data_IF_264777620738
#
_entry.id   IF_264777620738
#
_cell.length_a   1.000
_cell.length_b   1.000
_cell.length_c   1.000
_cell.angle_alpha   90.00
_cell.angle_beta   90.00
_cell.angle_gamma   90.00
#
_symmetry.space_group_name_H-M   'P 1'
#
loop_
_entity.id
_entity.type
_entity.pdbx_description
1 polymer ?
#
# COMPACT_ATOMS: atom_id res chain seq x y z
N UNK A 1 30.25 -1.17 -7.36
CA UNK A 1 28.90 -0.15 -7.54
C UNK A 1 27.89 -0.22 -7.78
N UNK A 2 27.03 0.82 -7.15
CA UNK A 2 25.81 0.44 -6.59
C UNK A 2 24.79 0.48 -7.77
N UNK A 3 23.66 -0.03 -8.20
CA UNK A 3 22.80 -0.19 -9.01
C UNK A 3 21.49 0.18 -8.53
N UNK A 4 20.83 0.99 -8.72
CA UNK A 4 19.11 1.29 -8.60
C UNK A 4 18.49 1.02 -9.52
N UNK A 5 17.02 0.07 -9.25
CA UNK A 5 16.24 -1.11 -10.13
C UNK A 5 15.19 -0.25 -9.41
N UNK A 6 14.09 0.49 -10.85
CA UNK A 6 13.13 1.42 -10.45
C UNK A 6 12.17 1.20 -11.42
N UNK A 7 11.24 1.14 -10.90
CA UNK A 7 10.06 0.14 -11.43
C UNK A 7 8.50 1.20 -11.54
N UNK A 8 8.31 1.66 -12.37
CA UNK A 8 7.07 2.71 -12.22
C UNK A 8 6.35 2.02 -13.65
N UNK A 9 4.77 2.52 -13.65
CA UNK A 9 3.86 2.54 -14.55
C UNK A 9 3.92 4.59 -15.30
N UNK A 10 4.29 4.28 -16.36
CA UNK A 10 4.36 5.56 -17.59
C UNK A 10 2.39 5.93 -17.70
N UNK A 11 2.05 7.55 -17.94
CA UNK A 11 1.02 7.72 -18.21
C UNK A 11 0.01 6.47 -19.24
N UNK A 12 0.77 6.32 -20.09
CA UNK A 12 0.29 5.29 -21.24
C UNK A 12 0.32 4.03 -20.19
N UNK A 13 0.14 3.89 -19.48
CA UNK A 13 -0.07 2.10 -18.70
C UNK A 13 1.04 1.45 -19.19
N UNK A 14 2.08 1.48 -19.30
CA UNK A 14 3.74 0.58 -19.85
C UNK A 14 4.34 0.79 -18.68
N UNK A 15 4.34 -0.91 -18.41
CA UNK A 15 5.36 -0.84 -17.29
C UNK A 15 6.53 -0.94 -17.97
N UNK A 16 7.47 0.21 -16.83
CA UNK A 16 8.84 0.49 -17.08
C UNK A 16 9.77 -0.08 -16.25
N UNK A 17 10.70 -0.78 -16.43
CA UNK A 17 11.87 -0.88 -15.49
C UNK A 17 13.29 0.14 -15.53
N UNK A 18 13.48 0.28 -15.32
CA UNK A 18 14.72 1.31 -15.31
C UNK A 18 15.85 1.25 -14.39
N UNK A 19 17.62 0.39 -14.90
CA UNK A 19 18.43 0.38 -14.37
C UNK A 19 19.33 1.96 -13.96
N UNK A 20 19.19 1.94 -13.42
CA UNK A 20 20.39 3.45 -13.05
C UNK A 20 21.44 3.56 -12.38
N UNK A 21 23.14 3.19 -13.40
CA UNK A 21 23.79 3.80 -12.22
C UNK A 21 23.96 5.22 -12.22
N UNK A 22 25.59 5.46 -11.20
CA UNK A 22 25.70 7.20 -10.73
C UNK A 22 26.24 7.72 -11.95
N UNK A 23 27.00 6.90 -13.07
CA UNK A 23 27.37 7.58 -14.41
C UNK A 23 26.37 7.75 -15.22
N UNK A 24 24.90 7.88 -14.68
CA UNK A 24 23.86 8.00 -15.62
C UNK A 24 23.58 9.72 -15.60
N UNK A 25 23.39 10.47 -16.69
CA UNK A 25 22.90 11.49 -16.95
C UNK A 25 21.25 11.62 -16.80
N UNK A 26 21.29 12.47 -15.78
CA UNK A 26 19.41 12.88 -16.23
C UNK A 26 19.21 13.16 -17.29
N UNK A 27 19.70 13.26 -18.59
CA UNK A 27 18.93 14.15 -19.96
C UNK A 27 18.81 12.06 -20.47
N UNK A 28 20.49 11.54 -20.21
CA UNK A 28 19.80 10.22 -21.02
C UNK A 28 18.88 9.36 -20.10
N UNK A 29 18.43 9.66 -18.58
CA UNK A 29 16.94 8.71 -17.87
C UNK A 29 16.18 9.19 -18.40
N UNK A 30 15.65 10.36 -18.97
CA UNK A 30 14.84 10.94 -19.63
C UNK A 30 14.51 10.17 -20.95
N UNK A 31 15.37 10.31 -21.47
CA UNK A 31 15.84 10.17 -23.28
C UNK A 31 15.17 8.77 -22.92
N UNK A 32 15.36 7.69 -22.31
CA UNK A 32 14.76 6.25 -22.08
C UNK A 32 13.53 6.16 -21.81
N UNK A 33 13.02 7.30 -20.80
CA UNK A 33 11.58 6.77 -20.41
C UNK A 33 11.12 7.21 -21.68
N UNK A 34 11.03 8.53 -22.46
CA UNK A 34 10.07 8.82 -23.24
C UNK A 34 10.29 7.86 -24.32
N UNK A 35 11.57 6.63 -24.70
CA UNK A 35 11.23 5.94 -25.68
C UNK A 35 10.30 4.77 -25.18
N UNK A 36 10.57 4.31 -24.11
CA UNK A 36 10.02 3.42 -23.25
C UNK A 36 8.16 3.66 -23.75
N UNK A 37 8.01 5.01 -23.43
CA UNK A 37 6.69 5.63 -23.32
C UNK A 37 6.16 5.22 -24.82
N UNK A 38 6.85 5.56 -25.86
CA UNK A 38 6.30 5.86 -27.14
C UNK A 38 6.52 4.46 -27.89
N UNK A 39 7.26 3.30 -27.52
CA UNK A 39 7.34 2.25 -27.81
C UNK A 39 5.92 1.31 -27.30
N UNK A 40 5.91 1.22 -25.92
CA UNK A 40 4.26 1.14 -25.17
C UNK A 40 3.48 1.64 -26.09
N UNK A 41 3.31 2.63 -26.25
CA UNK A 41 1.79 2.93 -26.88
C UNK A 41 1.20 2.67 -27.83
N UNK A 42 3.01 2.14 -28.77
CA UNK A 42 2.99 1.69 -30.84
C UNK A 42 2.47 0.55 -30.27
N UNK A 43 2.67 -0.62 -29.71
CA UNK A 43 2.15 -1.80 -29.38
C UNK A 43 1.22 -2.11 -28.89
N UNK A 44 0.89 -1.23 -27.73
CA UNK A 44 -0.81 -0.89 -27.28
C UNK A 44 -1.66 -0.48 -28.34
N UNK A 45 -1.56 0.41 -29.14
CA UNK A 45 -2.71 0.92 -30.26
C UNK A 45 -2.46 -0.85 -31.38
N UNK A 46 -1.80 -1.36 -31.27
CA UNK A 46 -2.05 -2.58 -31.94
C UNK A 46 -2.38 -4.38 -31.10
N UNK A 47 -2.87 -3.72 -29.83
CA UNK A 47 -3.84 -4.54 -29.04
C UNK A 47 -3.18 -5.52 -28.28
N UNK A 48 -1.77 -5.09 -28.34
CA UNK A 48 -0.45 -5.65 -27.53
C UNK A 48 -0.92 -5.65 -25.65
N UNK A 49 -0.64 -6.44 -24.65
CA UNK A 49 -0.76 -6.04 -23.40
C UNK A 49 0.04 -6.85 -23.16
N UNK A 50 0.86 -5.51 -22.11
CA UNK A 50 1.82 -5.57 -21.31
C UNK A 50 1.68 -6.97 -20.45
N UNK A 51 2.41 -7.76 -19.82
CA UNK A 51 2.31 -8.52 -18.36
C UNK A 51 2.34 -7.25 -17.15
N UNK A 52 1.16 -7.42 -16.93
CA UNK A 52 1.26 -6.57 -15.41
C UNK A 52 2.28 -7.86 -14.37
N UNK A 53 3.09 -7.23 -13.74
CA UNK A 53 3.74 -7.60 -12.56
C UNK A 53 2.41 -8.05 -11.80
N UNK A 54 1.98 -9.23 -11.71
CA UNK A 54 0.78 -9.84 -10.59
C UNK A 54 0.93 -8.93 -9.12
N UNK A 55 0.10 -8.11 -8.93
CA UNK A 55 0.56 -7.71 -7.78
C UNK A 55 0.78 -8.77 -6.97
N UNK A 56 2.40 -8.90 -6.17
CA UNK A 56 2.66 -10.23 -5.24
C UNK A 56 1.23 -10.02 -4.34
N UNK A 57 0.67 -11.81 -4.46
CA UNK A 57 -0.37 -12.03 -3.60
C UNK A 57 -0.07 -11.64 -1.83
N UNK A 58 0.89 -11.34 -1.87
CA UNK A 58 1.69 -11.04 -0.19
C UNK A 58 0.94 -9.28 0.07
N UNK A 59 0.70 -8.46 -1.07
CA UNK A 59 0.33 -7.09 -1.57
C UNK A 59 -1.07 -7.00 -1.68
N UNK A 60 -2.06 -7.99 -1.39
CA UNK A 60 -3.22 -8.04 -1.62
C UNK A 60 -3.81 -8.15 -0.11
N UNK A 61 -3.15 -8.75 0.69
CA UNK A 61 -2.98 -8.95 2.10
C UNK A 61 -3.01 -7.60 2.40
N UNK A 62 -2.62 -6.52 1.84
CA UNK A 62 -3.08 -4.89 2.27
C UNK A 62 -4.05 -5.23 3.51
N UNK A 63 -3.88 -5.78 4.87
CA UNK A 63 -4.60 -5.55 6.06
C UNK A 63 -4.63 -3.67 6.10
N UNK A 64 -5.49 -3.46 7.03
CA UNK A 64 -5.94 -2.28 7.20
C UNK A 64 -4.61 -1.42 7.56
N UNK A 65 -4.52 -0.15 6.78
CA UNK A 65 -2.85 0.79 7.18
C UNK A 65 -3.74 1.45 8.14
N UNK A 66 -2.74 1.29 9.17
CA UNK A 66 -2.62 1.65 10.52
C UNK A 66 -2.14 3.41 10.31
N UNK A 67 -3.12 4.25 10.27
CA UNK A 67 -2.62 6.10 10.09
C UNK A 67 -1.85 5.96 11.50
N UNK A 68 -1.19 5.83 11.59
CA UNK A 68 -0.55 6.20 13.27
C UNK A 68 0.07 8.14 13.07
N UNK A 69 -0.86 8.75 12.88
CA UNK A 69 -0.39 10.10 13.23
C UNK A 69 0.28 10.63 14.32
N UNK A 70 1.27 11.31 14.34
CA UNK A 70 2.00 11.45 15.30
C UNK A 70 1.75 12.49 16.56
N UNK A 71 -0.35 12.32 16.25
CA UNK A 71 -1.49 12.75 17.55
C UNK A 71 -2.55 12.00 17.70
N UNK A 72 -2.13 10.70 17.73
CA UNK A 72 -3.42 9.32 17.97
C UNK A 72 -3.30 9.81 19.48
N UNK A 73 -3.72 9.70 20.78
CA UNK A 73 -3.31 9.61 21.58
C UNK A 73 -4.27 8.76 22.70
N UNK A 74 -4.34 7.50 21.82
CA UNK A 74 -4.79 6.37 22.87
C UNK A 74 -4.46 4.52 21.97
N UNK A 75 -3.76 5.24 21.91
CA UNK A 75 -2.63 3.47 22.12
C UNK A 75 -3.06 2.97 23.54
N UNK A 76 -4.10 1.22 23.62
CA UNK A 76 -4.11 0.38 24.96
C UNK A 76 -2.62 0.08 25.46
N UNK A 77 -2.18 -0.71 26.72
CA UNK A 77 -1.12 -1.21 26.86
C UNK A 77 -0.88 -2.26 25.83
N UNK A 78 -1.32 -2.77 25.26
CA UNK A 78 -1.20 -3.32 23.91
C UNK A 78 -0.49 -2.67 22.60
N UNK A 79 -0.79 -1.41 22.33
CA UNK A 79 -0.21 -1.08 21.61
C UNK A 79 -1.43 -0.72 20.57
N UNK A 80 -2.64 -1.37 20.76
CA UNK A 80 -3.69 -0.63 19.26
C UNK A 80 -4.17 -0.09 19.72
N UNK A 81 -4.57 0.52 18.22
CA UNK A 81 -5.30 2.16 18.55
C UNK A 81 -6.58 1.95 18.70
N UNK A 82 -7.06 3.16 19.29
CA UNK A 82 -8.63 3.21 19.05
C UNK A 82 -9.63 3.39 18.31
N UNK A 83 -8.83 3.77 16.80
CA UNK A 83 -9.16 3.30 15.41
C UNK A 83 -8.31 3.37 14.32
N UNK A 84 -8.75 2.81 13.35
CA UNK A 84 -7.94 2.72 11.88
C UNK A 84 -8.39 3.23 10.83
N UNK A 85 -7.58 3.04 9.47
CA UNK A 85 -8.42 3.82 8.61
C UNK A 85 -8.55 2.26 7.36
N UNK A 86 -9.09 2.27 7.00
CA UNK A 86 -9.60 1.08 6.04
C UNK A 86 -10.08 1.69 4.86
N UNK A 87 -10.08 1.42 4.00
CA UNK A 87 -10.76 1.91 2.39
C UNK A 87 -10.68 3.60 2.61
N UNK A 88 -10.30 4.27 2.89
CA UNK A 88 -10.80 5.54 3.37
C UNK A 88 -11.21 5.86 4.32
N UNK A 89 -11.95 4.87 5.21
CA UNK A 89 -12.90 5.02 6.38
C UNK A 89 -12.49 4.98 7.56
N UNK A 90 -12.84 5.99 8.57
CA UNK A 90 -12.47 5.20 9.97
C UNK A 90 -13.39 4.02 10.39
N UNK A 91 -12.40 3.48 10.98
CA UNK A 91 -13.11 2.00 11.75
C UNK A 91 -12.84 2.55 13.35
N UNK A 92 -13.51 2.06 14.01
CA UNK A 92 -13.79 2.46 15.38
C UNK A 92 -13.61 0.76 16.19
N UNK A 93 -12.62 1.22 17.15
CA UNK A 93 -12.42 -0.28 18.40
C UNK A 93 -13.47 -0.01 18.90
N UNK A 94 -13.81 -1.70 19.47
CA UNK A 94 -14.56 -2.47 20.03
C UNK A 94 -14.23 -3.61 20.38
N UNK A 95 -14.97 -3.60 22.33
CA UNK A 95 -14.40 -5.07 22.44
C UNK A 95 -15.51 -5.76 23.27
N UNK A 96 -15.71 -6.45 23.48
CA UNK A 96 -16.12 -7.68 24.29
C UNK A 96 -15.40 -8.98 24.84
N UNK A 97 -15.60 -9.02 26.02
CA UNK A 97 -15.28 -10.61 26.36
C UNK A 97 -13.76 -10.58 26.12
N UNK A 98 -12.68 -9.40 26.16
CA UNK A 98 -11.51 -9.92 25.57
C UNK A 98 -11.44 -10.14 24.00
N UNK A 99 -12.20 -9.93 23.41
CA UNK A 99 -12.66 -10.25 21.52
C UNK A 99 -12.27 -8.59 21.43
N UNK A 100 -11.12 -8.41 20.41
CA UNK A 100 -11.15 -6.82 20.23
C UNK A 100 -11.34 -7.04 18.71
N UNK A 101 -12.02 -5.53 17.94
CA UNK A 101 -12.75 -5.61 16.74
C UNK A 101 -12.35 -4.64 15.82
N UNK A 102 -12.49 -4.09 14.97
CA UNK A 102 -12.61 -2.80 14.37
C UNK A 102 -14.00 -2.52 13.32
N UNK A 103 -14.86 -1.77 13.39
CA UNK A 103 -15.80 -1.71 12.80
C UNK A 103 -15.84 0.15 12.24
N UNK A 104 -16.64 -0.28 10.36
CA UNK A 104 -16.81 1.03 10.02
C UNK A 104 -18.27 1.45 10.01
N UNK A 105 -18.83 2.53 10.34
CA UNK A 105 -20.34 2.49 9.71
C UNK A 105 -20.91 2.50 8.75
N UNK A 106 -21.37 2.21 8.24
CA UNK A 106 -21.62 2.33 6.55
C UNK A 106 -23.43 2.54 6.01
N UNK A 107 -23.88 2.66 6.75
CA UNK A 107 -25.51 3.52 7.28
C UNK A 107 -25.96 3.88 8.72
N UNK A 108 -27.15 4.32 8.68
CA UNK A 108 -27.45 4.71 10.44
C UNK A 108 -27.96 3.64 11.22
N UNK A 109 -27.60 2.11 10.62
CA UNK A 109 -28.11 1.08 11.66
C UNK A 109 -27.37 0.06 11.28
N UNK A 110 -26.14 0.29 10.31
CA UNK A 110 -25.41 -0.88 9.70
C UNK A 110 -23.84 -0.56 9.97
N UNK A 111 -23.12 -1.51 10.29
CA UNK A 111 -21.90 -1.49 10.75
C UNK A 111 -20.99 -2.81 9.49
N UNK A 112 -20.13 -2.82 9.48
CA UNK A 112 -18.80 -3.60 9.05
C UNK A 112 -17.63 -3.94 9.70
N UNK A 113 -17.40 -5.16 9.93
CA UNK A 113 -16.32 -5.32 10.85
C UNK A 113 -15.06 -5.59 9.68
N UNK A 114 -14.50 -4.75 10.07
CA UNK A 114 -13.43 -4.50 9.30
C UNK A 114 -11.72 -5.56 9.51
N UNK A 115 -11.61 -5.66 11.07
CA UNK A 115 -10.37 -6.60 11.66
C UNK A 115 -10.97 -7.09 13.39
N UNK A 116 -10.76 -8.28 13.00
CA UNK A 116 -10.92 -8.92 14.53
C UNK A 116 -10.10 -9.91 14.78
N UNK A 117 -9.73 -9.51 16.54
CA UNK A 117 -8.47 -9.93 17.32
C UNK A 117 -9.05 -11.00 18.39
N UNK A 118 -9.43 -11.72 17.97
CA UNK A 118 -9.73 -13.11 19.46
C UNK A 118 -8.59 -12.81 20.36
N UNK A 119 -9.53 -13.57 21.49
CA UNK A 119 -9.03 -12.76 22.64
C UNK A 119 -7.65 -14.05 23.18
N UNK A 120 -6.74 -13.52 23.47
CA UNK A 120 -5.66 -14.52 23.85
C UNK A 120 -4.81 -14.37 22.58
N UNK A 121 -4.99 -13.77 21.02
CA UNK A 121 -4.31 -13.63 19.85
C UNK A 121 -3.51 -12.63 20.15
N UNK A 122 -1.98 -13.30 19.65
CA UNK A 122 -1.11 -11.93 19.62
C UNK A 122 -1.48 -10.93 18.75
N UNK A 123 -1.39 -9.20 18.79
CA UNK A 123 -1.50 -8.68 18.06
C UNK A 123 -0.61 -8.81 16.61
N UNK A 124 -1.39 -8.69 15.56
CA UNK A 124 -0.51 -8.72 14.04
C UNK A 124 0.61 -7.69 14.05
N UNK A 125 2.04 -7.74 14.04
CA UNK A 125 2.63 -6.57 14.60
C UNK A 125 2.65 -5.28 13.38
N UNK A 126 2.57 -3.90 14.14
CA UNK A 126 2.40 -2.99 13.70
C UNK A 126 3.51 -2.87 12.87
N UNK A 127 3.21 -2.64 11.44
CA UNK A 127 4.46 -2.44 10.63
C UNK A 127 4.42 -0.78 10.54
N UNK A 128 4.65 -0.19 11.34
CA UNK A 128 4.56 1.39 10.85
C UNK A 128 5.63 2.18 12.16
N UNK A 129 6.97 2.40 11.64
CA UNK A 129 7.36 3.24 12.06
C UNK A 129 9.27 2.43 11.65
N UNK A 130 9.74 3.04 10.53
CA UNK A 130 11.46 3.24 10.19
C UNK A 130 11.75 4.48 11.31
N UNK A 131 12.29 4.33 12.45
CA UNK A 131 13.42 4.97 12.94
C UNK A 131 13.97 5.74 11.90
N UNK A 132 14.12 7.37 11.24
CA UNK A 132 14.92 7.50 10.52
C UNK A 132 16.48 7.90 11.64
#
# INVERSE_FOLDING_TARGET
MCRATIEFISPADVPVTLQITPADEQQTIIDILERAEKIGAYFRARGWRFAQSEPDALSAIAGPTFAGYPCSPTVDDRGLPTWIIVDGAQAQRREKQGDVWYSVKVDEDAYIQVLRIPKGEQVPPVAGLRPG
#
